data_IF_152946488979
#
_entry.id   IF_152946488979
#
_cell.length_a   1.000
_cell.length_b   1.000
_cell.length_c   1.000
_cell.angle_alpha   90.00
_cell.angle_beta   90.00
_cell.angle_gamma   90.00
#
_symmetry.space_group_name_H-M   'P 1'
#
loop_
_entity.id
_entity.type
_entity.pdbx_description
1 polymer ?
#
# COMPACT_ATOMS: atom_id res chain seq x y z
N UNK A 1 16.35 -10.40 -23.48
CA UNK A 1 16.07 -9.58 -22.29
C UNK A 1 16.86 -8.41 -22.54
N UNK A 2 16.11 -7.17 -22.72
CA UNK A 2 16.71 -5.86 -23.17
C UNK A 2 16.50 -5.63 -22.10
N UNK A 3 17.71 -4.86 -21.70
CA UNK A 3 18.61 -4.34 -20.25
C UNK A 3 18.47 -2.75 -20.10
N UNK A 4 16.99 -2.20 -20.47
CA UNK A 4 16.11 -0.99 -20.92
C UNK A 4 15.14 -0.73 -19.79
N UNK A 5 14.26 -1.63 -19.96
CA UNK A 5 12.66 -1.23 -18.97
C UNK A 5 12.85 -1.37 -17.35
N UNK A 6 14.22 -2.08 -16.86
CA UNK A 6 13.64 -2.41 -15.03
C UNK A 6 14.07 -1.06 -14.32
N UNK A 7 14.72 -0.31 -14.80
CA UNK A 7 15.59 1.03 -14.04
C UNK A 7 14.88 1.81 -13.40
N UNK A 8 13.45 1.34 -12.89
CA UNK A 8 12.54 2.31 -12.15
C UNK A 8 11.60 1.04 -11.46
N UNK A 9 12.40 -0.07 -11.74
CA UNK A 9 11.08 -1.37 -10.72
C UNK A 9 11.82 -1.94 -9.89
N UNK A 10 12.51 -0.82 -8.70
CA UNK A 10 13.21 -1.30 -7.82
C UNK A 10 12.64 -1.27 -6.08
N UNK A 11 12.80 -2.36 -5.54
CA UNK A 11 12.45 -1.99 -3.88
C UNK A 11 11.41 -4.20 -3.79
N UNK A 12 10.55 -2.96 -2.65
CA UNK A 12 9.51 -4.33 -2.13
C UNK A 12 8.16 -4.19 -2.91
N UNK A 13 7.98 -5.22 -3.83
CA UNK A 13 6.62 -5.42 -4.57
C UNK A 13 5.31 -4.83 -3.96
N UNK A 14 5.02 -5.26 -2.85
CA UNK A 14 4.37 -5.18 -1.56
C UNK A 14 4.06 -3.89 -1.90
N UNK A 15 4.85 -2.94 -1.62
CA UNK A 15 4.81 -1.44 -1.34
C UNK A 15 5.07 -0.26 -2.70
N UNK A 16 5.28 -1.19 -3.79
CA UNK A 16 5.39 -0.38 -4.92
C UNK A 16 4.13 0.39 -5.60
N UNK A 17 4.13 1.75 -5.82
CA UNK A 17 2.96 2.55 -6.15
C UNK A 17 2.53 2.29 -7.68
N UNK A 18 1.12 2.34 -8.10
CA UNK A 18 0.67 1.53 -9.26
C UNK A 18 1.84 2.29 -10.79
N UNK A 19 1.93 3.10 -10.32
CA UNK A 19 3.29 3.90 -11.50
C UNK A 19 4.32 3.16 -11.38
N UNK A 20 4.90 2.96 -10.56
CA UNK A 20 6.01 1.41 -10.10
C UNK A 20 5.59 0.37 -10.97
N UNK A 21 4.48 -0.45 -10.82
CA UNK A 21 3.85 -1.50 -10.89
C UNK A 21 4.11 -1.31 -11.99
N UNK A 22 3.17 -0.44 -12.98
CA UNK A 22 3.10 -0.29 -14.21
C UNK A 22 4.30 -0.14 -15.41
N UNK A 23 5.68 0.35 -14.56
CA UNK A 23 6.90 1.32 -15.15
C UNK A 23 6.94 2.35 -15.97
N UNK A 24 5.70 3.29 -15.52
CA UNK A 24 5.58 4.44 -15.83
C UNK A 24 5.71 5.67 -15.13
N UNK A 25 6.74 5.84 -14.86
CA UNK A 25 7.66 6.08 -13.86
C UNK A 25 8.03 7.60 -14.51
N UNK A 26 7.78 8.75 -13.40
CA UNK A 26 8.34 9.77 -14.14
C UNK A 26 9.40 10.44 -13.35
N UNK A 27 10.64 10.56 -13.73
CA UNK A 27 11.84 10.95 -13.04
C UNK A 27 12.15 12.23 -12.75
N UNK A 28 11.30 12.54 -11.42
CA UNK A 28 11.24 13.71 -11.30
C UNK A 28 11.19 13.77 -9.50
N UNK A 29 11.91 14.47 -8.85
CA UNK A 29 11.41 14.49 -7.73
C UNK A 29 10.56 14.22 -6.47
N UNK A 30 9.55 15.26 -7.62
CA UNK A 30 8.05 15.25 -6.84
C UNK A 30 7.40 13.72 -7.15
N UNK A 31 7.61 13.12 -8.33
CA UNK A 31 7.14 11.68 -8.62
C UNK A 31 7.74 10.88 -7.47
N UNK A 32 9.34 11.01 -7.26
CA UNK A 32 9.90 9.76 -6.20
C UNK A 32 9.47 10.11 -4.36
N UNK A 33 8.73 11.64 -4.48
CA UNK A 33 7.99 11.87 -3.15
C UNK A 33 6.50 11.18 -3.05
N UNK A 34 6.16 11.38 -3.92
CA UNK A 34 4.80 10.03 -4.55
C UNK A 34 4.46 9.11 -3.89
N UNK A 35 5.42 7.91 -4.45
CA UNK A 35 6.23 7.16 -4.17
C UNK A 35 6.70 6.91 -3.43
N UNK A 36 6.98 7.48 -2.20
CA UNK A 36 7.21 6.96 -1.18
C UNK A 36 5.86 7.30 -0.11
N UNK A 37 5.17 8.35 -0.70
CA UNK A 37 3.65 8.54 0.60
C UNK A 37 3.12 7.49 0.23
N UNK A 38 2.74 6.59 -1.24
CA UNK A 38 2.03 5.56 -1.33
C UNK A 38 2.52 4.46 -0.52
N UNK A 39 3.72 3.95 -0.47
CA UNK A 39 4.21 2.92 0.63
C UNK A 39 4.22 3.25 2.19
N UNK A 40 4.13 4.83 2.13
CA UNK A 40 4.10 5.39 4.04
C UNK A 40 2.42 4.79 4.17
N UNK A 41 1.29 5.32 3.42
CA UNK A 41 0.16 5.18 3.25
C UNK A 41 -0.06 3.60 4.03
N UNK A 42 0.85 2.63 3.26
CA UNK A 42 0.47 1.42 3.40
C UNK A 42 0.94 0.65 4.90
N UNK A 43 1.61 1.62 5.25
CA UNK A 43 2.85 1.51 6.68
C UNK A 43 1.48 1.99 7.44
N UNK A 44 1.09 3.03 7.13
CA UNK A 44 -0.22 3.80 8.03
C UNK A 44 -1.30 2.68 8.72
N UNK A 45 -1.48 2.38 7.41
CA UNK A 45 -2.84 1.21 7.11
C UNK A 45 -2.11 -0.11 8.39
N UNK A 46 -0.65 -0.75 8.47
CA UNK A 46 -0.36 -1.26 9.24
C UNK A 46 -0.23 -1.32 10.45
N UNK A 47 0.00 0.03 11.25
CA UNK A 47 -0.39 0.59 12.32
C UNK A 47 -1.37 0.97 13.14
N UNK A 48 -2.29 1.04 11.95
CA UNK A 48 -3.56 1.04 12.49
C UNK A 48 -4.64 -0.22 13.06
N UNK A 49 -4.21 -1.38 11.78
CA UNK A 49 -4.28 -2.43 12.31
C UNK A 49 -4.21 -3.53 13.41
N UNK A 50 -3.11 -2.63 14.18
CA UNK A 50 -2.76 -3.34 15.26
C UNK A 50 -2.50 -2.41 16.75
N UNK A 51 -3.56 -1.23 16.30
CA UNK A 51 -3.81 0.47 17.24
C UNK A 51 -4.67 -0.49 17.85
N UNK A 52 -4.49 -0.21 19.73
CA UNK A 52 -5.06 -0.45 20.39
C UNK A 52 -6.45 0.40 21.14
N UNK A 53 -6.72 1.52 20.04
CA UNK A 53 -7.58 2.73 19.82
C UNK A 53 -8.35 2.01 19.28
N UNK A 54 -8.56 0.73 18.67
CA UNK A 54 -9.41 0.66 17.49
C UNK A 54 -10.72 -0.11 18.21
N UNK A 55 -11.08 0.10 19.45
CA UNK A 55 -12.30 -0.54 19.96
C UNK A 55 -12.50 -2.15 19.78
N UNK A 56 -12.02 -3.16 20.10
CA UNK A 56 -12.61 -4.35 20.21
C UNK A 56 -10.89 -5.15 19.65
N UNK A 57 -11.17 -6.62 19.66
CA UNK A 57 -10.04 -7.60 19.43
C UNK A 57 -9.25 -7.43 17.85
N UNK A 58 -7.83 -6.76 19.08
CA UNK A 58 -6.92 -6.49 17.59
C UNK A 58 -6.37 -8.20 17.14
N UNK A 59 -6.83 -8.25 15.35
CA UNK A 59 -6.31 -8.86 14.93
C UNK A 59 -4.79 -9.36 14.54
N UNK A 60 -4.24 -10.59 14.48
CA UNK A 60 -3.00 -11.19 14.08
C UNK A 60 -2.34 -9.79 13.14
N UNK A 61 -0.69 -9.44 13.32
CA UNK A 61 -0.40 -8.81 12.12
C UNK A 61 -0.50 -9.43 10.83
N UNK A 62 -0.64 -8.94 9.50
CA UNK A 62 -0.97 -8.94 8.47
C UNK A 62 -0.35 -7.60 7.62
N UNK A 63 0.54 -8.27 6.47
CA UNK A 63 0.88 -7.23 5.50
C UNK A 63 -0.15 -6.77 4.62
N UNK A 64 -0.14 -5.75 3.94
CA UNK A 64 -0.94 -5.19 3.31
C UNK A 64 -1.09 -5.96 1.93
N UNK A 65 -2.19 -6.13 1.36
CA UNK A 65 -2.51 -7.17 0.22
C UNK A 65 -2.58 -8.83 0.91
N UNK A 66 -1.79 -8.68 1.84
CA UNK A 66 -1.60 -10.81 2.14
C UNK A 66 -2.55 -11.47 2.09
N UNK A 67 -3.95 -10.96 1.86
CA UNK A 67 -5.19 -12.22 1.99
C UNK A 67 -5.29 -11.75 0.59
N UNK A 68 -4.94 -10.79 -0.45
CA UNK A 68 -5.42 -11.28 -1.92
C UNK A 68 -4.01 -11.78 -2.63
N UNK A 69 -2.91 -11.05 -2.28
CA UNK A 69 -1.80 -11.79 -3.04
C UNK A 69 -0.66 -12.99 -2.41
N UNK A 70 -1.49 -12.89 -1.16
CA UNK A 70 -0.09 -14.01 -0.19
C UNK A 70 1.49 -13.40 0.57
N UNK A 71 1.75 -14.15 0.89
CA UNK A 71 3.41 -13.29 1.67
C UNK A 71 4.30 -13.21 0.33
N UNK A 72 4.29 -13.45 -0.48
CA UNK A 72 5.71 -13.76 -1.75
C UNK A 72 5.47 -13.15 -2.85
N UNK A 73 4.41 -12.12 -2.98
CA UNK A 73 3.52 -12.19 -4.60
C UNK A 73 4.60 -11.74 -5.21
N UNK A 74 4.50 -12.21 -6.77
CA UNK A 74 4.97 -11.57 -7.76
C UNK A 74 5.04 -10.16 -8.49
N UNK A 75 5.67 -9.86 -9.12
CA UNK A 75 5.41 -8.60 -9.97
C UNK A 75 3.41 -8.25 -10.55
N UNK A 76 3.18 -9.47 -11.16
CA UNK A 76 2.14 -9.51 -11.95
C UNK A 76 1.04 -9.93 -10.90
N UNK A 77 1.29 -10.31 -9.66
CA UNK A 77 -0.09 -10.35 -8.66
C UNK A 77 -0.25 -9.06 -8.30
N UNK A 78 0.81 -8.38 -7.90
CA UNK A 78 0.89 -7.07 -7.53
C UNK A 78 0.09 -5.47 -9.04
N UNK A 79 -0.08 -6.40 -9.88
CA UNK A 79 -0.40 -5.02 -10.60
C UNK A 79 -1.74 -5.63 -10.63
N UNK A 80 -1.90 -6.72 -11.15
CA UNK A 80 -3.56 -7.43 -11.28
C UNK A 80 -4.22 -6.68 -10.06
N UNK A 81 -3.80 -7.10 -8.35
CA UNK A 81 -4.09 -6.64 -7.42
C UNK A 81 -4.19 -4.93 -7.52
N UNK A 82 -3.49 -4.32 -7.26
CA UNK A 82 -3.23 -2.52 -7.21
C UNK A 82 -3.81 -2.05 -8.47
N UNK A 83 -3.19 -2.00 -9.58
CA UNK A 83 -3.02 -1.19 -10.86
C UNK A 83 -4.36 -1.77 -11.56
N UNK A 84 -4.97 -3.15 -11.83
CA UNK A 84 -6.27 -3.38 -12.95
C UNK A 84 -6.99 -3.24 -11.68
N UNK A 85 -7.52 -4.39 -10.66
CA UNK A 85 -8.42 -4.11 -9.73
C UNK A 85 -8.66 -3.33 -8.83
N UNK A 86 -7.92 -1.72 -8.83
CA UNK A 86 -7.78 -0.95 -8.25
C UNK A 86 -7.92 -1.21 -6.96
N UNK A 87 -7.27 -2.23 -6.04
CA UNK A 87 -7.49 -2.59 -4.65
C UNK A 87 -6.81 -2.02 -3.80
N UNK A 88 -7.21 -1.94 -2.56
CA UNK A 88 -6.60 -1.29 -1.78
C UNK A 88 -6.96 -1.69 -0.25
N UNK A 89 -5.75 -1.91 0.72
CA UNK A 89 -5.99 -2.53 2.21
C UNK A 89 -7.20 -1.46 2.82
N UNK A 90 -8.06 -2.56 3.45
CA UNK A 90 -9.47 -2.30 3.46
C UNK A 90 -9.02 -1.68 4.81
N UNK A 91 -9.93 -0.36 5.13
CA UNK A 91 -10.43 -0.09 6.58
C UNK A 91 -11.61 -0.63 7.26
N UNK A 92 -11.42 -0.64 8.59
CA UNK A 92 -12.64 -1.31 9.44
C UNK A 92 -13.13 -0.29 9.77
N UNK A 93 -14.97 -0.40 9.86
CA UNK A 93 -15.40 0.66 10.73
C UNK A 93 -15.74 0.97 12.00
N UNK A 94 -14.93 0.09 12.70
CA UNK A 94 -14.49 0.52 14.19
C UNK A 94 -13.41 2.04 13.99
N UNK A 95 -12.60 2.16 12.63
CA UNK A 95 -12.26 3.15 13.17
C UNK A 95 -12.56 4.28 12.82
N UNK A 96 -13.57 4.55 12.66
CA UNK A 96 -14.49 6.01 12.16
C UNK A 96 -15.38 5.83 13.58
N UNK A 97 -15.12 5.14 14.77
CA UNK A 97 -15.26 5.69 15.75
C UNK A 97 -14.22 6.55 16.58
N UNK A 98 -13.08 6.31 16.38
CA UNK A 98 -12.06 6.90 17.05
C UNK A 98 -11.01 8.08 16.25
N UNK A 99 -11.42 9.62 16.44
CA UNK A 99 -10.94 10.34 15.80
C UNK A 99 -9.65 10.94 15.43
N UNK A 100 -8.88 9.43 16.15
CA UNK A 100 -7.19 9.84 15.48
C UNK A 100 -7.07 8.67 14.73
N UNK A 101 -7.64 7.69 14.83
CA UNK A 101 -7.75 6.74 13.39
C UNK A 101 -8.68 6.79 12.12
N UNK A 102 -9.93 8.25 12.64
CA UNK A 102 -10.41 8.21 10.94
C UNK A 102 -9.35 9.68 10.71
N UNK A 103 -8.70 10.26 11.15
CA UNK A 103 -7.65 11.01 11.09
C UNK A 103 -6.46 10.18 9.90
N UNK A 104 -6.09 9.24 10.28
CA UNK A 104 -5.24 8.15 9.51
C UNK A 104 -6.04 7.73 8.73
N UNK A 105 -7.23 7.21 8.54
CA UNK A 105 -7.48 6.86 7.18
C UNK A 105 -8.36 7.97 5.94
N UNK A 106 -8.25 8.97 6.53
CA UNK A 106 -8.16 10.37 5.70
C UNK A 106 -7.15 10.79 5.00
N UNK A 107 -5.95 10.65 5.87
CA UNK A 107 -4.64 10.68 5.32
C UNK A 107 -4.05 9.88 4.15
N UNK A 108 -4.59 8.29 4.12
CA UNK A 108 -3.91 7.47 3.59
C UNK A 108 -4.88 7.34 2.55
N UNK A 109 -6.37 8.15 1.87
CA UNK A 109 -7.20 7.80 0.88
C UNK A 109 -6.86 9.31 0.08
N UNK A 110 -6.60 10.20 0.96
CA UNK A 110 -5.67 11.72 -0.15
C UNK A 110 -4.30 10.94 -1.06
#
# INVERSE_FOLDING_TARGET
>A
KSCGDTHGQVGTRRYMAPEVLEGAINFSRDAFLRIDMYACGLVLWELATRCTAQQGPIPDYRLPFEEEVGQHPSLEDMQECVVHKKLRPTFKDSWKSHPGLIALCDTMEE
#
